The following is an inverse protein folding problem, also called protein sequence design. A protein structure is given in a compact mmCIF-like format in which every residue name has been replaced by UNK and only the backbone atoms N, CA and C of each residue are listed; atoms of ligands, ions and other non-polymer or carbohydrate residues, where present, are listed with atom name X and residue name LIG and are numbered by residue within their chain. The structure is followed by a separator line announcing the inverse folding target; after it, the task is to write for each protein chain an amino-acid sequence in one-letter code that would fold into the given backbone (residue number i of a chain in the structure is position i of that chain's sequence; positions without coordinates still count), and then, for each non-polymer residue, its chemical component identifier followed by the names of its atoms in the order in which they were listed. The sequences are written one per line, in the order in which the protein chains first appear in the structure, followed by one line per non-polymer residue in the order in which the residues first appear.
data_IF_924810010587
#
_entry.id   IF_924810010587
#
_cell.length_a   1.000
_cell.length_b   1.000
_cell.length_c   1.000
_cell.angle_alpha   90.00
_cell.angle_beta   90.00
_cell.angle_gamma   90.00
#
_symmetry.space_group_name_H-M   'P 1'
#
loop_
_entity.id
_entity.type
_entity.pdbx_description
1 polymer ?
#
# COMPACT_ATOMS: atom_id res chain seq x y z
N UNK A 1 -7.64 -13.35 -16.68
CA UNK A 1 -8.08 -12.32 -15.70
C UNK A 1 -6.92 -10.99 -16.34
N UNK A 2 -7.28 -9.87 -16.43
CA UNK A 2 -6.27 -8.97 -16.47
C UNK A 2 -5.92 -8.56 -14.77
N UNK A 3 -4.58 -8.56 -14.95
CA UNK A 3 -3.55 -8.41 -13.70
C UNK A 3 -3.65 -6.80 -13.86
N UNK A 4 -5.11 -6.06 -12.56
CA UNK A 4 -4.34 -4.46 -12.38
C UNK A 4 -3.14 -4.61 -12.28
N UNK A 5 -2.83 -3.76 -12.65
CA UNK A 5 -1.52 -2.78 -12.54
C UNK A 5 -0.87 -2.35 -10.78
N UNK A 6 -0.44 -2.54 -10.06
CA UNK A 6 0.25 -2.70 -8.78
C UNK A 6 -0.06 -1.18 -8.43
N UNK A 7 0.20 -0.32 -9.23
CA UNK A 7 0.17 1.19 -9.32
C UNK A 7 -1.09 1.81 -9.16
N UNK A 8 -2.34 1.01 -9.57
CA UNK A 8 -3.57 1.55 -9.39
C UNK A 8 -4.02 0.80 -7.94
N UNK A 9 -3.81 -0.48 -8.01
CA UNK A 9 -4.11 -1.11 -6.52
C UNK A 9 -3.86 -0.41 -5.10
N UNK A 10 -2.39 0.14 -4.87
CA UNK A 10 -1.76 1.14 -3.91
C UNK A 10 -2.39 2.61 -4.38
N UNK A 11 -2.88 3.43 -5.14
CA UNK A 11 -3.87 4.56 -5.62
C UNK A 11 -5.11 4.26 -4.54
N UNK A 12 -6.32 3.28 -4.95
CA UNK A 12 -6.99 2.62 -4.17
C UNK A 12 -6.78 2.52 -3.09
N UNK A 13 -6.04 1.85 -2.23
CA UNK A 13 -5.70 1.56 -0.93
C UNK A 13 -5.72 3.08 -0.62
N UNK A 14 -4.79 3.44 -0.58
CA UNK A 14 -4.41 5.30 -0.19
C UNK A 14 -5.55 6.14 -0.01
N UNK A 15 -6.18 6.01 -1.47
CA UNK A 15 -7.91 6.27 -0.93
C UNK A 15 -8.51 6.27 0.36
N UNK A 16 -8.24 5.24 0.15
CA UNK A 16 -9.36 4.62 1.38
C UNK A 16 -8.95 4.51 2.58
N UNK A 17 -7.77 4.52 2.52
CA UNK A 17 -6.87 4.81 4.34
C UNK A 17 -6.93 6.73 4.30
N UNK A 18 -6.89 7.20 3.59
CA UNK A 18 -7.14 8.64 3.56
C UNK A 18 -8.49 8.90 4.25
N UNK A 19 -9.47 8.69 3.47
CA UNK A 19 -10.77 8.60 3.73
C UNK A 19 -10.91 8.01 5.95
N UNK A 20 -10.54 6.70 5.82
CA UNK A 20 -10.31 6.14 7.29
C UNK A 20 -9.84 7.34 8.04
N UNK A 21 -8.72 7.31 7.80
CA UNK A 21 -8.07 8.31 8.78
C UNK A 21 -8.70 10.11 8.45
N UNK A 22 -9.48 10.62 8.29
CA UNK A 22 -10.32 12.06 7.84
C UNK A 22 -11.50 11.46 8.44
N UNK A 23 -12.05 10.21 8.70
CA UNK A 23 -13.02 10.02 9.68
C UNK A 23 -12.80 9.65 11.13
N UNK A 24 -11.44 8.87 11.48
CA UNK A 24 -11.67 8.26 12.55
C UNK A 24 -10.13 8.75 13.07
N UNK A 25 -9.70 9.41 12.16
CA UNK A 25 -7.87 10.26 12.78
C UNK A 25 -6.96 8.84 12.42
N UNK A 26 -5.81 9.01 12.68
CA UNK A 26 -4.72 8.55 12.31
C UNK A 26 -4.36 7.73 13.78
N UNK A 27 -4.47 5.84 13.24
CA UNK A 27 -3.94 4.94 13.95
C UNK A 27 -2.29 4.28 14.11
N UNK A 28 -1.99 3.99 15.17
CA UNK A 28 -0.76 3.19 15.38
C UNK A 28 -0.66 2.45 14.17
N UNK A 29 0.53 2.12 13.44
CA UNK A 29 0.95 1.34 12.24
C UNK A 29 -0.15 1.48 11.00
N UNK A 30 -0.54 3.00 11.11
CA UNK A 30 -1.66 3.46 9.81
C UNK A 30 -0.94 2.60 8.51
N UNK A 31 -1.99 1.91 8.12
CA UNK A 31 -1.88 1.58 6.55
C UNK A 31 -0.85 -0.07 6.44
N UNK A 32 -0.36 -0.31 7.56
CA UNK A 32 0.50 -1.27 7.80
C UNK A 32 0.00 -2.78 7.64
N UNK A 33 -1.36 -2.75 7.75
CA UNK A 33 -2.10 -4.07 7.04
C UNK A 33 -1.76 -4.36 5.49
N UNK A 34 -2.87 -3.70 5.19
CA UNK A 34 -2.73 -3.03 3.35
C UNK A 34 -1.52 -3.05 2.82
N UNK A 35 0.06 -2.71 3.20
CA UNK A 35 1.30 -3.28 3.14
C UNK A 35 1.39 -4.55 3.34
N UNK A 36 1.46 -5.20 4.43
CA UNK A 36 1.07 -6.79 4.74
C UNK A 36 0.28 -7.34 3.24
N UNK A 37 -0.69 -6.88 3.00
CA UNK A 37 -1.55 -7.67 2.11
C UNK A 37 -0.84 -7.27 0.93
N UNK A 38 -0.38 -6.50 0.38
CA UNK A 38 0.54 -6.41 -1.01
C UNK A 38 1.51 -6.86 -0.71
N UNK A 39 2.31 -7.31 -0.01
CA UNK A 39 3.73 -7.87 -0.01
C UNK A 39 3.12 -9.46 0.05
N UNK A 40 2.26 -10.35 0.65
CA UNK A 40 1.60 -11.40 0.55
C UNK A 40 1.01 -11.34 -1.06
N UNK A 41 0.31 -10.96 -1.43
CA UNK A 41 -0.15 -11.12 -2.56
C UNK A 41 0.81 -10.90 -3.83
N UNK A 42 1.63 -10.07 -3.57
CA UNK A 42 2.50 -9.95 -5.12
C UNK A 42 4.15 -10.99 -4.53
N UNK A 43 3.85 -11.49 -3.63
CA UNK A 43 5.11 -12.03 -3.03
C UNK A 43 6.38 -12.86 -4.01
N UNK A 44 5.41 -13.88 -4.67
CA UNK A 44 6.69 -14.14 -6.00
C UNK A 44 7.06 -13.27 -7.12
N UNK A 45 5.95 -12.05 -7.24
CA UNK A 45 6.67 -11.10 -8.30
C UNK A 45 7.69 -10.28 -7.93
N UNK A 46 7.63 -9.62 -6.81
CA UNK A 46 8.97 -8.82 -5.74
C UNK A 46 10.35 -9.30 -6.42
N UNK A 47 10.12 -10.76 -6.32
CA UNK A 47 11.55 -11.50 -6.55
C UNK A 47 12.02 -11.25 -7.70
N UNK A 48 10.94 -11.86 -8.31
CA UNK A 48 11.04 -11.34 -9.93
C UNK A 48 11.14 -10.09 -10.75
N UNK A 49 10.89 -8.89 -10.45
CA UNK A 49 10.36 -7.85 -10.81
C UNK A 49 10.91 -6.56 -9.35
N UNK A 50 11.74 -6.17 -9.46
CA UNK A 50 12.26 -4.81 -8.60
C UNK A 50 11.54 -3.96 -8.87
N UNK A 51 10.43 -4.12 -9.86
CA UNK A 51 9.37 -2.59 -9.71
C UNK A 51 8.67 -2.74 -8.78
N UNK A 52 8.22 -3.98 -8.87
CA UNK A 52 6.56 -4.49 -7.78
C UNK A 52 7.29 -3.89 -6.49
N UNK A 53 8.73 -4.58 -5.89
CA UNK A 53 8.89 -4.52 -4.46
C UNK A 53 8.95 -3.01 -3.75
N UNK A 54 9.76 -2.22 -5.15
CA UNK A 54 10.07 -0.58 -5.15
C UNK A 54 8.87 0.19 -5.00
N UNK A 55 7.65 0.02 -5.58
CA UNK A 55 6.05 0.21 -5.55
C UNK A 55 5.54 0.33 -4.09
N UNK A 56 5.60 -0.81 -3.67
CA UNK A 56 5.42 -1.21 -2.21
C UNK A 56 6.10 -0.67 -0.90
N UNK A 57 7.29 -0.34 -1.30
CA UNK A 57 8.31 -0.28 -0.20
C UNK A 57 7.64 1.67 -0.30
N UNK A 58 7.63 2.15 -1.40
CA UNK A 58 7.05 3.78 -2.02
C UNK A 58 5.88 3.69 -1.13
N UNK A 59 5.18 2.80 -1.19
CA UNK A 59 3.77 3.02 -0.31
C UNK A 59 3.76 2.60 1.22
N UNK A 60 4.65 1.83 1.84
CA UNK A 60 5.06 1.77 3.14
C UNK A 60 5.58 2.86 3.72
N UNK A 61 6.40 3.75 3.09
CA UNK A 61 7.23 4.32 3.12
C UNK A 61 5.98 6.02 3.32
N UNK A 62 5.19 6.21 2.27
CA UNK A 62 4.13 6.99 2.71
C UNK A 62 3.16 6.66 3.86
N UNK A 63 2.95 5.55 4.10
CA UNK A 63 1.72 5.08 5.46
C UNK A 63 2.53 5.94 6.38
N UNK A 64 4.23 5.51 6.48
CA UNK A 64 4.79 5.98 7.72
C UNK A 64 5.05 7.31 7.96
N UNK A 65 4.93 8.20 7.04
CA UNK A 65 4.90 9.36 7.07
C UNK A 65 3.96 10.42 6.76
N UNK A 66 2.56 9.40 6.63
CA UNK A 66 1.80 10.04 6.25
C UNK A 66 0.93 10.86 7.35
N UNK A 67 0.45 12.33 7.38
CA UNK A 67 -0.19 13.07 8.40
C UNK A 67 -1.47 13.95 7.99
N UNK A 68 -2.44 14.30 8.87
CA UNK A 68 -3.47 14.73 8.61
C UNK A 68 -3.46 16.41 8.28
#
# INVERSE_FOLDING_TARGET
MKQKSIKKEINDIMKKLELKAKKYGLYENFGNSEVLSLKDKYFSEMYANNNIWNEIENFEKWCMNYSL
#
